data_IF_441320685894
#
_entry.id   IF_441320685894
#
_cell.length_a   1.000
_cell.length_b   1.000
_cell.length_c   1.000
_cell.angle_alpha   90.00
_cell.angle_beta   90.00
_cell.angle_gamma   90.00
#
_symmetry.space_group_name_H-M   'P 1'
#
loop_
_entity.id
_entity.type
_entity.pdbx_description
1 polymer ?
#
# COMPACT_ATOMS: atom_id res chain seq x y z
N UNK A 1 8.64 -20.91 -19.95
CA UNK A 1 9.37 -19.46 -19.62
C UNK A 1 10.47 -19.80 -19.25
N UNK A 2 11.38 -20.33 -19.75
CA UNK A 2 12.44 -20.37 -19.81
C UNK A 2 13.33 -19.83 -21.16
N UNK A 3 12.98 -19.33 -22.10
CA UNK A 3 13.89 -18.64 -23.43
C UNK A 3 14.10 -17.08 -23.04
N UNK A 4 13.22 -16.33 -22.59
CA UNK A 4 13.89 -15.04 -21.95
C UNK A 4 14.69 -14.94 -21.45
N UNK A 5 14.50 -15.48 -19.96
CA UNK A 5 15.60 -15.57 -19.07
C UNK A 5 16.85 -15.50 -19.50
N UNK A 6 17.44 -17.05 -20.56
CA UNK A 6 18.28 -17.21 -21.21
C UNK A 6 18.88 -15.98 -21.96
N UNK A 7 18.34 -15.52 -22.43
CA UNK A 7 18.88 -14.31 -23.38
C UNK A 7 19.54 -12.80 -22.69
N UNK A 8 19.14 -12.79 -21.70
CA UNK A 8 19.34 -11.55 -20.11
C UNK A 8 20.37 -12.18 -19.19
N UNK A 9 20.55 -13.60 -19.11
CA UNK A 9 21.72 -14.30 -18.16
C UNK A 9 22.96 -13.71 -18.65
N UNK A 10 23.41 -13.34 -20.37
CA UNK A 10 24.56 -13.07 -20.10
C UNK A 10 24.88 -11.35 -20.36
N UNK A 11 23.63 -10.88 -20.92
CA UNK A 11 23.69 -9.05 -20.82
C UNK A 11 23.60 -8.84 -19.16
N UNK A 12 23.16 -9.35 -17.88
CA UNK A 12 22.68 -9.04 -16.94
C UNK A 12 23.47 -9.99 -15.79
N UNK A 13 24.77 -9.67 -15.35
CA UNK A 13 25.33 -10.25 -14.10
C UNK A 13 23.96 -10.42 -12.74
N UNK A 14 24.02 -11.80 -12.17
CA UNK A 14 23.45 -11.03 -10.83
C UNK A 14 24.52 -10.03 -10.07
N UNK A 15 23.62 -9.30 -9.14
CA UNK A 15 24.47 -8.84 -8.37
C UNK A 15 24.66 -9.35 -7.20
N UNK A 16 26.37 -8.96 -6.72
CA UNK A 16 26.60 -9.75 -5.78
C UNK A 16 26.32 -10.18 -4.09
N UNK A 17 26.77 -10.17 -3.41
CA UNK A 17 26.12 -10.23 -1.95
C UNK A 17 26.91 -8.73 -1.31
N UNK A 18 26.08 -8.48 -0.43
CA UNK A 18 26.38 -6.77 -0.27
C UNK A 18 28.00 -7.26 0.66
N UNK A 19 28.79 -7.92 1.18
CA UNK A 19 29.76 -7.59 1.93
C UNK A 19 30.57 -7.67 0.67
N UNK A 20 30.73 -7.75 -0.71
CA UNK A 20 31.36 -7.75 -1.77
C UNK A 20 31.42 -6.46 -2.40
N UNK A 21 30.49 -5.68 -2.11
CA UNK A 21 30.71 -4.07 -2.74
C UNK A 21 31.76 -3.21 -2.40
N UNK A 22 32.02 -2.45 -3.43
CA UNK A 22 33.67 -1.91 -3.15
C UNK A 22 32.43 -0.49 -1.88
N UNK A 23 33.29 -0.09 -1.28
CA UNK A 23 32.85 1.22 -0.75
C UNK A 23 32.35 2.19 -1.65
N UNK A 24 31.62 2.96 -1.20
CA UNK A 24 31.04 4.19 -2.51
C UNK A 24 32.00 5.27 -2.20
N UNK A 25 32.72 5.89 -2.85
CA UNK A 25 33.49 6.72 -3.12
C UNK A 25 32.41 8.02 -4.13
N UNK A 26 31.55 8.35 -4.16
CA UNK A 26 30.99 8.99 -5.47
C UNK A 26 30.31 10.24 -4.06
N UNK A 27 30.02 11.07 -4.92
CA UNK A 27 29.63 12.30 -3.82
C UNK A 27 27.68 11.52 -2.87
N UNK A 28 27.26 12.20 -2.68
CA UNK A 28 26.46 12.54 -1.23
C UNK A 28 25.58 13.35 -2.56
N UNK A 29 24.53 12.37 -3.54
CA UNK A 29 23.49 12.88 -4.51
C UNK A 29 21.87 13.34 -3.59
N UNK A 30 22.19 14.35 -2.74
CA UNK A 30 20.66 14.44 -2.33
C UNK A 30 19.93 15.11 -3.28
N UNK A 31 18.60 14.66 -3.38
CA UNK A 31 17.71 15.42 -4.43
C UNK A 31 17.44 17.13 -3.68
N UNK A 32 17.39 18.00 -4.67
CA UNK A 32 17.41 19.29 -4.19
C UNK A 32 15.76 19.67 -3.60
N UNK A 33 15.32 19.91 -2.70
CA UNK A 33 14.21 19.86 -1.80
C UNK A 33 13.02 20.69 -2.82
N UNK A 34 13.67 21.90 -3.43
CA UNK A 34 13.20 22.92 -4.62
C UNK A 34 12.25 22.33 -5.90
N UNK A 35 13.46 21.31 -6.06
CA UNK A 35 12.59 20.58 -7.51
C UNK A 35 12.11 19.58 -6.80
N UNK A 36 12.33 19.46 -5.45
CA UNK A 36 11.09 18.25 -5.34
C UNK A 36 9.48 18.22 -5.69
N UNK A 37 9.17 17.11 -6.24
CA UNK A 37 7.55 17.44 -6.87
C UNK A 37 6.87 17.66 -5.13
N UNK A 38 6.13 19.04 -4.73
CA UNK A 38 5.61 18.99 -3.54
C UNK A 38 4.32 18.29 -3.47
N UNK A 39 4.26 17.68 -2.60
CA UNK A 39 3.31 16.32 -2.06
C UNK A 39 2.30 17.37 -2.40
N UNK A 40 1.44 17.56 -3.20
CA UNK A 40 -0.02 18.01 -3.26
C UNK A 40 -0.91 16.63 -2.90
N UNK A 41 -1.51 16.90 -1.91
CA UNK A 41 -2.51 16.08 -1.50
C UNK A 41 -3.24 15.10 -2.72
N UNK A 42 -3.70 14.31 -3.17
CA UNK A 42 -4.66 14.03 -4.62
C UNK A 42 -5.57 14.74 -4.57
N UNK A 43 -5.91 15.34 -6.20
CA UNK A 43 -7.14 15.96 -6.03
C UNK A 43 -8.20 14.96 -5.87
N UNK A 44 -9.36 15.97 -5.26
CA UNK A 44 -10.50 15.22 -4.93
C UNK A 44 -11.20 14.93 -6.13
N UNK A 45 -11.54 13.58 -6.25
CA UNK A 45 -12.01 13.11 -7.60
C UNK A 45 -13.50 14.14 -7.52
N UNK A 46 -13.27 14.64 -8.78
CA UNK A 46 -15.05 15.24 -9.47
C UNK A 46 -15.54 14.22 -10.06
N UNK A 47 -15.30 13.32 -10.14
CA UNK A 47 -16.25 11.64 -11.12
C UNK A 47 -17.00 11.37 -10.37
N UNK A 48 -18.04 11.90 -10.91
CA UNK A 48 -19.76 11.11 -10.46
C UNK A 48 -19.17 9.83 -10.56
N UNK A 49 -19.58 8.55 -9.56
CA UNK A 49 -19.68 7.28 -9.78
C UNK A 49 -21.17 6.93 -10.12
N UNK A 50 -21.35 6.11 -10.94
CA UNK A 50 -22.71 5.50 -11.92
C UNK A 50 -22.45 4.22 -11.47
N UNK A 51 -24.19 3.75 -11.50
CA UNK A 51 -24.33 2.22 -11.01
C UNK A 51 -23.31 1.25 -11.74
N UNK A 52 -22.42 1.23 -12.52
CA UNK A 52 -20.84 0.30 -13.26
C UNK A 52 -20.18 0.76 -11.94
N UNK A 53 -20.18 1.29 -11.57
CA UNK A 53 -19.31 1.83 -9.74
C UNK A 53 -19.39 1.06 -8.87
N UNK A 54 -20.69 1.32 -8.81
CA UNK A 54 -21.64 0.36 -7.35
C UNK A 54 -21.28 -1.30 -8.09
N UNK A 55 -20.54 -1.58 -6.69
CA UNK A 55 -20.79 -3.32 -6.64
C UNK A 55 -21.29 -3.54 -5.79
N UNK A 56 -22.46 -4.58 -6.06
CA UNK A 56 -23.36 -5.12 -5.33
C UNK A 56 -22.39 -6.13 -4.05
N UNK A 57 -22.46 -5.56 -2.85
CA UNK A 57 -22.02 -6.34 -1.83
C UNK A 57 -23.06 -7.63 -1.28
N UNK A 58 -22.16 -8.65 -2.16
CA UNK A 58 -23.03 -9.69 -2.33
C UNK A 58 -22.74 -10.72 -1.07
N UNK A 59 -22.65 -9.64 0.21
CA UNK A 59 -22.62 -10.45 1.39
C UNK A 59 -22.53 -9.88 2.57
N UNK A 60 -22.70 -10.19 3.42
CA UNK A 60 -22.79 -9.83 5.24
C UNK A 60 -21.40 -9.03 5.35
N UNK A 61 -21.80 -6.97 5.40
CA UNK A 61 -20.42 -6.37 6.02
C UNK A 61 -19.44 -6.75 6.95
N UNK A 62 -18.49 -7.25 6.67
CA UNK A 62 -17.27 -7.52 7.77
C UNK A 62 -16.61 -6.58 8.21
N UNK A 63 -15.79 -6.70 9.30
CA UNK A 63 -15.13 -5.60 9.78
C UNK A 63 -14.31 -5.49 9.30
N UNK A 64 -13.44 -4.54 8.71
CA UNK A 64 -12.83 -4.06 8.18
C UNK A 64 -11.33 -4.48 8.86
N UNK A 65 -11.41 -4.78 10.35
CA UNK A 65 -10.01 -4.90 10.97
C UNK A 65 -10.06 -6.56 11.12
N UNK A 66 -11.16 -7.42 12.09
CA UNK A 66 -11.63 -8.41 12.57
C UNK A 66 -12.28 -9.47 11.65
N UNK A 67 -12.29 -8.96 10.43
CA UNK A 67 -13.26 -9.34 9.37
C UNK A 67 -14.37 -10.61 9.84
N UNK A 68 -14.97 -10.13 11.03
CA UNK A 68 -16.13 -10.39 11.83
C UNK A 68 -17.15 -9.45 11.31
N UNK A 69 -18.55 -10.36 11.24
CA UNK A 69 -19.94 -9.48 10.70
C UNK A 69 -20.52 -8.78 12.26
N UNK A 70 -21.37 -7.75 11.83
CA UNK A 70 -22.50 -7.31 12.58
C UNK A 70 -21.61 -6.12 13.48
N UNK A 71 -20.62 -5.60 12.74
CA UNK A 71 -19.75 -3.96 12.72
C UNK A 71 -18.72 -4.02 11.87
N UNK A 72 -18.91 -2.48 12.18
CA UNK A 72 -17.91 -1.85 11.45
C UNK A 72 -16.60 -1.99 11.71
N UNK A 73 -15.24 -1.56 11.24
CA UNK A 73 -13.76 -0.91 11.49
C UNK A 73 -14.05 0.05 12.51
N UNK A 74 -14.73 1.08 12.65
CA UNK A 74 -15.05 1.96 13.83
C UNK A 74 -15.85 1.44 14.67
N UNK A 75 -16.37 0.77 14.92
CA UNK A 75 -16.84 0.29 16.10
C UNK A 75 -16.22 -1.30 16.66
N UNK A 76 -14.77 -1.40 16.16
CA UNK A 76 -14.38 -2.63 16.58
C UNK A 76 -14.05 -2.74 17.74
N UNK A 77 -14.09 -3.23 18.37
CA UNK A 77 -13.73 -3.49 20.37
C UNK A 77 -12.11 -4.04 20.18
N UNK A 78 -12.06 -4.45 19.00
CA UNK A 78 -10.71 -5.15 19.11
C UNK A 78 -9.59 -4.62 18.33
N UNK A 79 -10.07 -3.21 18.18
CA UNK A 79 -9.11 -2.27 18.10
C UNK A 79 -8.09 -1.76 19.07
N UNK A 80 -9.67 -1.64 20.10
CA UNK A 80 -9.58 -0.73 21.07
C UNK A 80 -9.34 -1.40 22.53
N UNK A 81 -7.77 -2.19 22.56
CA UNK A 81 -8.00 -2.62 23.83
C UNK A 81 -8.42 -2.03 25.11
N UNK A 82 -8.82 -1.34 25.26
CA UNK A 82 -9.71 -1.16 26.37
C UNK A 82 -11.51 -0.53 25.49
N UNK A 83 -12.06 -1.66 26.58
CA UNK A 83 -13.82 -2.02 26.18
C UNK A 83 -14.40 -0.58 26.10
N UNK A 84 -15.05 0.19 25.46
CA UNK A 84 -15.55 1.08 24.97
C UNK A 84 -17.39 0.58 25.33
N UNK A 85 -17.98 0.02 26.72
CA UNK A 85 -18.92 -0.07 26.19
C UNK A 85 -20.12 1.10 26.07
N UNK A 86 -20.77 0.96 25.07
CA UNK A 86 -22.00 1.96 24.52
C UNK A 86 -23.18 1.41 24.32
N UNK A 87 -23.82 1.63 25.73
CA UNK A 87 -25.20 1.15 25.91
C UNK A 87 -26.61 2.05 25.09
N UNK A 88 -27.11 1.46 24.87
CA UNK A 88 -28.19 2.32 23.56
C UNK A 88 -29.10 2.75 24.31
N UNK A 89 -30.07 3.94 24.35
CA UNK A 89 -31.26 4.61 24.31
C UNK A 89 -31.99 4.91 22.65
#
# INVERSE_FOLDING_TARGET
MKTVFSVYRSKFRSIGHEDDWPSYDGPWIWPNPRLMRVKRSRPVSTRTCNNMDDVEHSGEKRCGFCRQVGHTRRTCTTLDGSASTSKGH
#
